data_IF_191206209786
#
_entry.id   IF_191206209786
#
_cell.length_a   1.000
_cell.length_b   1.000
_cell.length_c   1.000
_cell.angle_alpha   90.00
_cell.angle_beta   90.00
_cell.angle_gamma   90.00
#
_symmetry.space_group_name_H-M   'P 1'
#
loop_
_entity.id
_entity.type
_entity.pdbx_description
1 polymer ?
#
# COMPACT_ATOMS: atom_id res chain seq x y z
N UNK A 1 26.17 -4.21 -24.48
CA UNK A 1 26.93 -4.24 -23.19
C UNK A 1 27.26 -2.28 -23.35
N UNK A 2 26.47 -1.81 -22.35
CA UNK A 2 26.63 -0.28 -21.86
C UNK A 2 26.12 -0.10 -21.03
N UNK A 3 25.16 -0.99 -19.73
CA UNK A 3 24.00 -0.69 -18.97
C UNK A 3 24.92 -0.47 -17.33
N UNK A 4 26.27 -1.11 -17.04
CA UNK A 4 26.97 -0.44 -15.93
C UNK A 4 27.37 1.52 -15.82
N UNK A 5 27.60 1.59 -16.78
CA UNK A 5 28.45 3.29 -17.03
C UNK A 5 27.03 3.95 -16.88
N UNK A 6 26.45 3.76 -16.97
CA UNK A 6 24.91 4.65 -17.05
C UNK A 6 24.56 4.72 -15.75
N UNK A 7 24.81 3.67 -15.00
CA UNK A 7 24.48 3.49 -13.53
C UNK A 7 25.24 4.68 -12.44
N UNK A 8 26.38 4.31 -12.95
CA UNK A 8 27.69 4.78 -12.24
C UNK A 8 27.59 6.55 -11.96
N UNK A 9 27.23 7.29 -13.35
CA UNK A 9 27.21 8.56 -13.85
C UNK A 9 25.78 9.52 -13.16
N UNK A 10 25.03 8.53 -13.03
CA UNK A 10 23.63 9.01 -12.02
C UNK A 10 23.23 9.21 -10.45
N UNK A 11 24.44 8.10 -9.89
CA UNK A 11 24.95 8.21 -9.01
C UNK A 11 25.83 9.49 -8.34
N UNK A 12 26.86 9.72 -9.21
CA UNK A 12 27.98 10.86 -9.11
C UNK A 12 27.07 11.89 -9.64
N UNK A 13 26.14 12.02 -9.85
CA UNK A 13 25.52 13.52 -10.36
C UNK A 13 24.73 14.30 -9.15
N UNK A 14 23.88 13.29 -8.51
CA UNK A 14 23.01 13.02 -7.67
C UNK A 14 24.01 12.88 -6.06
N UNK A 15 25.04 12.64 -6.20
CA UNK A 15 26.42 12.64 -4.83
C UNK A 15 26.97 13.92 -5.10
N UNK A 16 27.08 14.77 -5.96
CA UNK A 16 27.54 16.20 -5.73
C UNK A 16 26.43 16.98 -5.18
N UNK A 17 24.84 17.01 -5.59
CA UNK A 17 23.74 17.53 -5.23
C UNK A 17 23.64 17.32 -3.26
N UNK A 18 23.75 16.27 -2.80
CA UNK A 18 24.02 16.22 -1.75
C UNK A 18 24.90 16.92 -0.64
N UNK A 19 26.40 17.18 -1.13
CA UNK A 19 27.40 17.69 -0.62
C UNK A 19 27.56 19.07 -0.48
N UNK A 20 26.11 19.85 -1.35
CA UNK A 20 26.74 21.18 -0.77
C UNK A 20 25.60 22.22 0.36
N UNK A 21 24.66 21.37 0.52
CA UNK A 21 23.79 21.33 1.91
C UNK A 21 24.79 21.51 3.39
N UNK A 22 25.83 21.47 3.21
CA UNK A 22 26.32 22.12 5.12
C UNK A 22 26.54 22.78 5.32
N UNK A 23 25.60 23.92 5.48
CA UNK A 23 25.97 24.89 6.51
C UNK A 23 24.52 25.17 7.55
N UNK A 24 24.82 25.45 8.83
CA UNK A 24 23.67 26.35 9.54
C UNK A 24 22.67 26.03 10.66
N UNK A 25 22.27 26.01 11.03
CA UNK A 25 21.70 26.34 12.14
C UNK A 25 20.49 26.27 12.39
N UNK A 26 19.84 25.63 13.42
CA UNK A 26 19.20 26.09 14.37
C UNK A 26 18.26 24.90 15.07
N UNK A 27 18.96 24.74 16.54
CA UNK A 27 18.27 23.76 17.23
C UNK A 27 16.94 24.37 17.66
N UNK A 28 15.76 23.53 17.62
CA UNK A 28 14.74 23.51 18.16
C UNK A 28 14.28 22.02 18.33
N UNK A 29 13.72 21.22 19.36
CA UNK A 29 13.44 20.29 19.71
C UNK A 29 12.43 18.78 18.90
N UNK A 30 13.21 18.02 19.00
CA UNK A 30 11.92 16.75 18.23
C UNK A 30 13.02 16.44 17.18
N UNK A 31 13.88 15.38 17.15
CA UNK A 31 14.66 14.18 16.41
C UNK A 31 13.37 13.66 15.35
N UNK A 32 12.78 14.86 14.50
CA UNK A 32 11.95 13.44 13.87
C UNK A 32 13.07 13.03 12.73
N UNK A 33 13.40 11.75 13.19
CA UNK A 33 13.92 10.92 12.07
C UNK A 33 13.28 10.75 10.93
N UNK A 34 13.65 11.24 9.91
CA UNK A 34 12.74 10.87 8.26
C UNK A 34 12.53 9.43 8.51
N UNK A 35 11.16 9.26 8.02
CA UNK A 35 10.22 7.98 8.27
C UNK A 35 11.13 7.05 7.11
N UNK A 36 11.72 7.28 5.94
CA UNK A 36 12.54 7.00 4.82
C UNK A 36 13.60 8.42 4.70
N UNK A 37 14.68 7.57 4.68
CA UNK A 37 16.37 7.98 4.07
C UNK A 37 16.03 8.22 2.74
N UNK A 38 16.60 9.45 1.83
CA UNK A 38 16.91 9.24 0.50
C UNK A 38 17.72 8.29 -0.17
N UNK A 39 18.83 7.87 0.36
CA UNK A 39 19.36 6.65 -0.07
C UNK A 39 18.55 5.35 -0.08
N UNK A 40 18.03 4.95 0.75
CA UNK A 40 16.75 3.40 0.97
C UNK A 40 16.15 3.98 -0.39
N UNK A 41 15.30 5.21 -0.80
CA UNK A 41 14.59 5.34 -2.17
C UNK A 41 15.35 5.37 -3.21
N UNK A 42 16.49 5.82 -3.37
CA UNK A 42 17.38 6.17 -4.29
C UNK A 42 17.65 4.01 -4.79
N UNK A 43 18.12 3.62 -3.73
CA UNK A 43 18.49 2.11 -3.63
C UNK A 43 17.28 1.11 -4.29
N UNK A 44 16.63 1.52 -3.56
CA UNK A 44 14.75 0.74 -3.60
C UNK A 44 14.64 0.89 -5.36
N UNK A 45 15.18 2.18 -6.38
CA UNK A 45 14.59 2.59 -7.71
C UNK A 45 13.32 3.13 -7.65
N UNK A 46 12.99 4.09 -6.14
CA UNK A 46 11.61 4.65 -6.19
C UNK A 46 11.68 6.11 -7.43
N UNK A 47 12.47 6.57 -7.75
CA UNK A 47 12.96 7.46 -8.59
C UNK A 47 12.50 7.51 -10.14
N UNK A 48 12.53 6.23 -10.16
CA UNK A 48 12.06 5.75 -11.74
C UNK A 48 10.85 6.34 -11.84
N UNK A 49 10.33 7.11 -13.00
CA UNK A 49 8.90 6.12 -13.67
C UNK A 49 8.62 6.08 -14.94
N UNK A 50 7.88 6.47 -15.55
CA UNK A 50 7.11 5.67 -16.97
C UNK A 50 8.54 6.18 -18.06
N UNK A 51 7.69 5.79 -19.20
CA UNK A 51 8.69 6.43 -20.51
C UNK A 51 7.43 8.10 -20.59
N UNK A 52 8.67 8.98 -20.92
CA UNK A 52 8.26 10.26 -20.95
C UNK A 52 6.29 9.79 -21.83
N UNK A 53 6.25 9.93 -23.20
CA UNK A 53 4.86 9.25 -24.14
C UNK A 53 3.33 8.74 -23.29
N UNK A 54 3.48 8.17 -22.03
CA UNK A 54 3.01 7.73 -21.26
C UNK A 54 2.40 8.75 -19.92
N UNK A 55 3.55 9.60 -19.75
CA UNK A 55 3.05 10.79 -18.43
C UNK A 55 1.50 11.46 -18.18
N UNK A 56 1.06 11.65 -16.99
CA UNK A 56 0.21 12.81 -17.03
C UNK A 56 0.63 14.21 -16.77
N UNK A 57 0.48 14.94 -17.36
CA UNK A 57 0.74 16.88 -17.06
C UNK A 57 0.49 17.20 -15.76
N UNK A 58 -0.67 16.51 -14.87
CA UNK A 58 -0.68 16.91 -13.52
C UNK A 58 0.16 16.24 -12.73
N UNK A 59 1.50 15.53 -13.14
CA UNK A 59 2.59 14.81 -12.30
C UNK A 59 3.48 15.77 -12.49
N UNK A 60 3.71 17.14 -13.56
CA UNK A 60 4.78 18.06 -13.36
C UNK A 60 5.28 18.05 -12.50
N UNK A 61 4.37 18.54 -11.34
CA UNK A 61 5.20 19.26 -10.09
C UNK A 61 5.90 17.97 -9.36
N UNK A 62 6.08 16.72 -9.60
CA UNK A 62 6.65 15.95 -9.09
C UNK A 62 7.54 15.02 -9.66
N UNK A 63 7.95 15.84 -10.75
CA UNK A 63 8.91 15.14 -11.92
C UNK A 63 10.21 16.02 -11.94
N UNK A 64 11.17 15.74 -11.36
CA UNK A 64 12.79 16.08 -11.13
C UNK A 64 13.25 16.51 -12.07
N UNK A 65 13.16 15.61 -14.00
CA UNK A 65 14.33 15.38 -15.01
C UNK A 65 13.36 14.92 -15.96
N UNK A 66 13.83 15.08 -17.19
CA UNK A 66 13.77 13.57 -18.02
C UNK A 66 15.20 13.23 -18.18
N UNK A 67 15.49 11.81 -18.35
CA UNK A 67 16.70 11.13 -18.67
C UNK A 67 15.94 9.57 -20.06
N UNK A 68 16.86 9.28 -21.12
CA UNK A 68 16.21 8.60 -22.13
C UNK A 68 15.42 8.36 -21.88
N UNK A 69 14.61 8.97 -22.35
CA UNK A 69 12.89 9.00 -22.83
C UNK A 69 12.29 8.62 -21.35
N UNK A 70 13.01 8.70 -20.09
CA UNK A 70 11.75 8.26 -18.57
C UNK A 70 12.02 9.36 -17.96
N UNK A 71 11.01 9.38 -17.33
CA UNK A 71 11.01 10.72 -16.12
C UNK A 71 11.54 10.31 -15.12
N UNK A 72 12.22 11.04 -14.15
CA UNK A 72 12.76 11.00 -12.66
C UNK A 72 11.70 11.50 -11.69
N UNK A 73 11.55 10.86 -10.66
CA UNK A 73 10.71 11.78 -9.76
C UNK A 73 11.24 12.29 -9.02
N UNK A 74 10.98 13.27 -8.36
CA UNK A 74 11.81 14.12 -7.04
C UNK A 74 11.53 13.51 -5.71
N UNK A 75 12.62 12.92 -5.52
CA UNK A 75 12.91 11.59 -4.26
C UNK A 75 12.47 12.91 -2.74
N UNK A 76 12.59 13.96 -2.86
CA UNK A 76 12.26 15.10 -2.01
C UNK A 76 11.06 15.53 -1.73
N UNK A 77 10.67 15.57 -2.87
CA UNK A 77 8.71 15.71 -2.48
C UNK A 77 8.40 13.96 -2.29
N UNK A 78 8.87 13.11 -2.73
CA UNK A 78 8.15 11.73 -1.98
C UNK A 78 8.65 11.48 -0.67
N UNK A 79 9.76 12.09 -0.11
CA UNK A 79 9.93 11.83 1.34
C UNK A 79 8.77 12.65 2.18
N UNK A 80 8.58 13.87 1.67
CA UNK A 80 7.68 14.70 2.36
C UNK A 80 6.42 13.92 2.27
N UNK A 81 5.67 13.79 1.10
CA UNK A 81 4.50 13.09 1.14
C UNK A 81 4.47 11.42 1.06
N UNK A 82 5.61 10.80 1.68
CA UNK A 82 5.48 9.21 2.57
C UNK A 82 5.52 10.28 4.05
N UNK A 83 6.00 11.11 4.73
CA UNK A 83 5.92 11.71 6.11
C UNK A 83 4.41 11.90 6.32
N UNK A 84 3.71 12.13 5.54
CA UNK A 84 2.15 13.27 5.52
C UNK A 84 1.42 11.67 5.27
N UNK A 85 1.79 10.75 4.46
CA UNK A 85 0.83 9.63 4.32
C UNK A 85 1.15 8.80 5.65
N UNK A 86 2.51 8.68 6.30
CA UNK A 86 2.95 7.64 7.25
C UNK A 86 1.71 8.25 8.62
N UNK A 87 1.97 9.54 8.75
CA UNK A 87 1.74 10.02 10.39
C UNK A 87 -0.23 9.96 9.85
N UNK A 88 -0.55 10.03 8.96
CA UNK A 88 -2.51 9.47 8.23
C UNK A 88 -2.49 8.59 8.68
N UNK A 89 -1.80 7.23 8.09
CA UNK A 89 -2.24 6.09 8.38
C UNK A 89 -2.23 5.62 9.78
N UNK A 90 -0.86 5.92 10.21
CA UNK A 90 -0.56 6.16 11.98
C UNK A 90 -2.53 6.68 13.09
N UNK A 91 -2.00 8.08 12.34
CA UNK A 91 -3.64 8.78 13.09
C UNK A 91 -4.93 7.36 13.19
N UNK A 92 -5.07 6.90 11.49
CA UNK A 92 -6.49 6.11 11.03
C UNK A 92 -6.32 4.53 12.45
N UNK A 93 -5.02 4.12 12.32
CA UNK A 93 -4.37 3.19 12.93
C UNK A 93 -4.88 3.50 14.71
N UNK A 94 -4.27 4.28 15.25
CA UNK A 94 -5.22 4.95 16.87
C UNK A 94 -6.22 4.98 16.94
N UNK A 95 -7.16 5.14 16.19
CA UNK A 95 -8.81 5.20 15.63
C UNK A 95 -9.27 4.13 16.07
N UNK A 96 -7.92 2.69 16.06
CA UNK A 96 -8.74 1.36 15.77
C UNK A 96 -9.51 1.30 14.69
N UNK A 97 -9.14 1.91 13.60
CA UNK A 97 -9.65 1.50 12.14
C UNK A 97 -8.83 0.63 11.17
N UNK A 98 -9.70 -0.40 10.51
CA UNK A 98 -8.60 -1.20 9.45
C UNK A 98 -8.51 -0.56 8.26
N UNK A 99 -7.38 -0.62 7.49
CA UNK A 99 -6.68 -0.49 6.68
C UNK A 99 -6.92 -1.64 5.65
N UNK A 100 -7.31 -1.57 4.00
CA UNK A 100 -7.38 -1.69 3.41
C UNK A 100 -5.57 -1.62 2.29
N UNK A 101 -5.05 -2.70 2.42
CA UNK A 101 -4.02 -2.60 0.99
C UNK A 101 -4.44 -3.00 -0.31
N UNK A 102 -4.68 -2.39 -1.17
CA UNK A 102 -4.75 -2.74 -2.56
C UNK A 102 -3.59 -2.75 -3.48
N UNK A 103 -3.39 -3.83 -4.19
CA UNK A 103 -2.28 -4.01 -5.52
C UNK A 103 -2.21 -5.18 -6.02
N UNK A 104 -3.00 -5.31 -7.28
CA UNK A 104 -3.66 -6.23 -8.23
C UNK A 104 -2.41 -6.27 -9.59
N UNK A 105 -1.09 -5.23 -9.32
CA UNK A 105 -0.07 -5.36 -10.07
C UNK A 105 0.80 -6.66 -9.80
N UNK A 106 1.04 -7.15 -10.62
CA UNK A 106 2.73 -8.31 -10.06
C UNK A 106 3.50 -8.40 -9.37
N UNK A 107 4.20 -7.31 -9.25
CA UNK A 107 5.00 -7.02 -9.31
C UNK A 107 4.63 -6.58 -7.52
N UNK A 108 3.46 -5.91 -7.09
CA UNK A 108 3.46 -5.68 -5.71
C UNK A 108 2.13 -6.64 -5.42
N UNK A 109 1.67 -7.87 -5.57
CA UNK A 109 1.07 -8.64 -4.95
C UNK A 109 1.52 -9.58 -4.09
N UNK A 110 2.56 -9.78 -3.67
CA UNK A 110 3.71 -10.82 -2.65
C UNK A 110 3.69 -9.52 -1.64
N UNK A 111 4.45 -8.28 -2.23
CA UNK A 111 4.45 -7.48 -1.09
C UNK A 111 3.40 -7.36 -0.40
N UNK A 112 2.24 -6.70 -1.20
CA UNK A 112 1.39 -6.18 -0.30
C UNK A 112 0.67 -7.26 0.70
N UNK A 113 0.39 -8.63 0.15
CA UNK A 113 -0.12 -10.01 1.38
C UNK A 113 1.37 -9.71 2.24
N UNK A 114 2.60 -9.85 1.78
CA UNK A 114 3.40 -10.00 3.07
C UNK A 114 3.33 -8.81 4.01
N UNK A 115 3.47 -7.41 3.67
CA UNK A 115 3.22 -6.12 4.70
C UNK A 115 1.96 -5.81 5.32
N UNK A 116 0.68 -6.19 4.43
CA UNK A 116 -0.13 -6.55 5.12
C UNK A 116 -0.88 -7.30 6.28
N UNK A 117 -0.09 -8.96 6.14
CA UNK A 117 -0.63 -9.81 7.11
C UNK A 117 0.93 -9.62 8.29
N UNK A 118 1.89 -8.58 8.08
CA UNK A 118 2.77 -8.20 9.38
C UNK A 118 2.12 -7.22 9.80
N UNK A 119 1.00 -6.68 9.19
CA UNK A 119 0.81 -5.29 10.17
C UNK A 119 -0.76 -5.52 10.79
N UNK A 120 -1.25 -7.29 10.59
CA UNK A 120 -2.33 -7.30 10.98
C UNK A 120 -3.67 -6.93 10.08
N UNK A 121 -3.32 -6.48 8.82
CA UNK A 121 -4.56 -5.65 7.96
C UNK A 121 -4.56 -6.52 6.97
N UNK A 122 -5.63 -6.10 6.16
CA UNK A 122 -6.73 -6.65 5.37
C UNK A 122 -5.97 -6.02 4.03
N UNK A 123 -6.03 -6.84 2.70
CA UNK A 123 -5.76 -7.22 1.53
C UNK A 123 -6.42 -7.96 0.47
N UNK A 124 -6.03 -6.83 -0.73
CA UNK A 124 -6.60 -7.23 -2.13
C UNK A 124 -5.53 -6.96 -3.32
N UNK A 125 -4.89 -8.40 -3.03
CA UNK A 125 -3.54 -8.86 -4.18
C UNK A 125 -3.93 -8.98 -5.61
N UNK A 126 -5.12 -10.18 -5.72
CA UNK A 126 -4.77 -10.80 -6.93
C UNK A 126 -6.00 -9.51 -8.28
N UNK A 127 -7.30 -9.58 -7.68
CA UNK A 127 -8.20 -8.69 -8.91
C UNK A 127 -9.10 -8.10 -7.54
N UNK A 128 -9.24 -7.02 -8.16
CA UNK A 128 -10.41 -5.65 -7.28
C UNK A 128 -11.96 -6.57 -7.70
N UNK A 129 -12.81 -6.51 -6.65
CA UNK A 129 -14.35 -7.02 -7.58
C UNK A 129 -14.98 -5.69 -7.34
N UNK A 130 -15.89 -5.50 -8.52
CA UNK A 130 -16.82 -4.18 -8.61
C UNK A 130 -17.16 -4.44 -7.33
N UNK A 131 -17.76 -3.36 -6.28
CA UNK A 131 -18.64 -3.19 -5.42
C UNK A 131 -18.69 -3.78 -3.87
N UNK A 132 -16.76 -4.13 -4.20
CA UNK A 132 -16.38 -4.79 -2.92
C UNK A 132 -16.49 -3.70 -1.79
N UNK A 133 -16.68 -2.51 -2.03
CA UNK A 133 -16.96 -1.22 -0.84
C UNK A 133 -18.47 -1.40 -1.30
N UNK A 134 -19.26 -0.97 -2.05
CA UNK A 134 -20.20 -0.46 -2.42
C UNK A 134 -21.56 -0.85 -2.28
N UNK A 135 -21.47 -2.45 -2.33
CA UNK A 135 -22.00 -3.61 -1.98
C UNK A 135 -21.45 -4.89 -1.27
N UNK A 136 -21.05 -4.31 -0.04
CA UNK A 136 -20.28 -5.34 0.72
C UNK A 136 -21.56 -6.11 1.31
N UNK A 137 -22.29 -5.85 1.62
CA UNK A 137 -23.21 -7.10 1.76
C UNK A 137 -23.49 -8.37 0.85
N UNK A 138 -23.13 -7.85 -0.41
CA UNK A 138 -23.46 -9.39 -1.62
C UNK A 138 -22.03 -9.89 -1.37
N UNK A 139 -20.56 -9.19 -1.31
CA UNK A 139 -19.17 -9.42 -0.71
C UNK A 139 -19.19 -10.52 0.37
N UNK A 140 -19.86 -9.98 1.80
CA UNK A 140 -20.32 -10.60 2.87
C UNK A 140 -20.79 -12.02 2.96
N UNK A 141 -21.59 -12.08 1.95
CA UNK A 141 -22.55 -13.18 1.32
C UNK A 141 -21.54 -14.69 0.76
N UNK A 142 -20.79 -13.74 -0.14
CA UNK A 142 -19.92 -14.76 -0.79
C UNK A 142 -18.97 -15.11 0.50
N UNK A 143 -17.98 -14.35 1.15
CA UNK A 143 -17.53 -14.62 2.34
C UNK A 143 -17.85 -15.31 3.19
N UNK A 144 -19.00 -15.49 3.48
CA UNK A 144 -19.90 -16.57 4.54
C UNK A 144 -19.84 -18.11 3.58
N UNK A 145 -20.25 -18.25 2.38
CA UNK A 145 -19.87 -19.02 1.38
C UNK A 145 -18.54 -19.41 1.47
N UNK A 146 -17.56 -18.63 1.45
CA UNK A 146 -16.00 -19.27 1.92
C UNK A 146 -16.05 -19.82 2.77
N UNK A 147 -16.29 -19.52 3.87
CA UNK A 147 -16.06 -20.02 5.05
C UNK A 147 -16.91 -21.68 5.66
N UNK A 148 -18.35 -21.50 4.58
CA UNK A 148 -18.75 -22.49 4.84
C UNK A 148 -17.93 -23.72 4.11
N UNK A 149 -17.40 -23.43 2.59
CA UNK A 149 -16.51 -24.39 2.21
C UNK A 149 -15.62 -24.54 2.78
N UNK A 150 -14.59 -23.92 3.56
CA UNK A 150 -13.76 -24.32 4.24
C UNK A 150 -14.55 -25.28 5.68
N UNK A 151 -15.48 -24.96 6.50
CA UNK A 151 -15.67 -25.93 7.19
C UNK A 151 -16.01 -27.57 6.80
N UNK A 152 -16.73 -27.50 5.77
CA UNK A 152 -17.08 -28.79 4.69
C UNK A 152 -15.72 -29.22 4.43
N UNK A 153 -14.79 -28.79 4.35
CA UNK A 153 -13.47 -29.37 3.86
C UNK A 153 -12.88 -29.91 5.37
N UNK A 154 -13.02 -29.33 6.04
CA UNK A 154 -12.12 -29.80 8.08
C UNK A 154 -13.45 -30.87 8.71
N UNK A 155 -14.96 -30.89 8.23
CA UNK A 155 -15.72 -31.75 8.91
C UNK A 155 -15.67 -33.03 7.76
N UNK A 156 -14.67 -33.36 6.95
CA UNK A 156 -14.73 -34.29 6.03
C UNK A 156 -16.23 -34.28 5.09
N UNK A 157 -16.95 -33.81 4.88
CA UNK A 157 -18.53 -33.82 4.04
C UNK A 157 -18.28 -34.21 2.86
N UNK A 158 -16.29 -33.23 2.14
CA UNK A 158 -15.81 -33.89 0.89
C UNK A 158 -15.79 -35.42 0.74
N UNK A 159 -15.76 -36.07 1.47
CA UNK A 159 -15.39 -37.69 1.64
C UNK A 159 -16.78 -38.44 1.04
N UNK A 160 -18.48 -37.87 1.51
CA UNK A 160 -19.55 -38.15 1.84
C UNK A 160 -19.97 -37.77 0.31
N UNK A 161 -19.57 -37.24 -0.84
CA UNK A 161 -20.46 -36.28 -1.95
C UNK A 161 -19.37 -37.01 -2.88
N UNK A 162 -20.27 -36.94 -3.66
CA UNK A 162 -19.85 -37.43 -5.67
C UNK A 162 -18.57 -36.79 -5.64
N UNK A 163 -17.84 -37.26 -6.38
CA UNK A 163 -16.39 -37.20 -6.75
C UNK A 163 -16.73 -35.87 -7.69
N UNK A 164 -17.56 -35.79 -8.91
CA UNK A 164 -17.84 -34.24 -9.81
C UNK A 164 -18.29 -33.09 -8.75
N UNK A 165 -19.38 -33.38 -7.83
CA UNK A 165 -20.02 -32.46 -6.78
C UNK A 165 -18.34 -31.78 -6.15
N UNK A 166 -17.53 -32.43 -5.36
CA UNK A 166 -16.26 -32.26 -4.63
C UNK A 166 -15.57 -31.31 -5.25
N UNK A 167 -15.20 -31.69 -6.72
CA UNK A 167 -14.39 -30.89 -8.34
C UNK A 167 -15.02 -29.82 -8.56
N UNK A 168 -16.65 -29.29 -7.98
CA UNK A 168 -17.14 -28.27 -8.61
C UNK A 168 -16.88 -27.17 -6.66
N UNK A 169 -16.89 -27.90 -5.54
CA UNK A 169 -16.79 -26.91 -4.77
C UNK A 169 -15.22 -26.74 -4.51
N UNK A 170 -14.75 -27.88 -4.90
CA UNK A 170 -12.77 -27.29 -4.74
C UNK A 170 -12.40 -26.06 -5.48
N UNK A 171 -13.26 -25.96 -6.83
CA UNK A 171 -13.07 -24.83 -7.61
C UNK A 171 -13.78 -23.88 -7.11
N UNK A 172 -14.82 -23.93 -6.67
CA UNK A 172 -15.70 -22.63 -6.32
C UNK A 172 -14.90 -22.20 -4.71
N UNK A 173 -14.13 -22.90 -3.88
CA UNK A 173 -13.48 -22.66 -3.18
C UNK A 173 -12.03 -22.01 -3.44
N UNK A 174 -11.11 -22.27 -3.85
CA UNK A 174 -9.88 -22.24 -5.06
C UNK A 174 -10.40 -20.27 -5.22
N UNK A 175 -11.49 -20.51 -6.21
CA UNK A 175 -11.94 -19.56 -6.49
C UNK A 175 -12.07 -18.04 -5.49
N UNK A 176 -13.03 -18.72 -4.31
CA UNK A 176 -13.30 -17.49 -3.49
C UNK A 176 -12.18 -16.85 -2.88
N UNK A 177 -11.35 -18.81 -2.20
CA UNK A 177 -10.14 -17.82 -1.60
C UNK A 177 -8.95 -16.45 -2.57
N UNK A 178 -9.13 -17.02 -3.70
CA UNK A 178 -7.71 -15.80 -4.49
C UNK A 178 -8.05 -15.10 -4.31
N UNK A 179 -9.83 -14.93 -4.22
CA UNK A 179 -10.41 -13.01 -4.83
C UNK A 179 -10.90 -12.63 -3.07
N UNK A 180 -11.11 -13.32 -2.27
CA UNK A 180 -11.97 -12.89 -0.99
C UNK A 180 -10.87 -13.34 -0.06
N UNK A 181 -10.23 -14.06 0.16
CA UNK A 181 -8.88 -14.58 1.05
C UNK A 181 -8.26 -13.33 2.24
N UNK A 182 -8.10 -12.71 1.19
CA UNK A 182 -7.76 -11.20 2.19
C UNK A 182 -7.89 -10.47 3.01
N UNK A 183 -9.89 -10.67 2.76
CA UNK A 183 -11.08 -9.65 3.21
C UNK A 183 -11.58 -10.57 3.92
N UNK A 184 -11.50 -11.72 4.36
CA UNK A 184 -12.21 -13.07 4.89
C UNK A 184 -12.45 -12.46 6.10
N UNK A 185 -11.87 -11.86 6.88
CA UNK A 185 -11.78 -11.85 8.06
C UNK A 185 -12.31 -10.05 8.92
N UNK A 186 -12.65 -9.38 7.69
CA UNK A 186 -13.05 -8.01 7.79
C UNK A 186 -13.94 -7.83 8.41
N UNK A 187 -14.30 -7.30 9.74
CA UNK A 187 -15.35 -7.44 10.32
C UNK A 187 -16.23 -6.30 9.65
N UNK A 188 -15.98 -5.03 8.95
CA UNK A 188 -16.76 -3.75 9.26
C UNK A 188 -15.51 -3.02 7.90
N UNK A 189 -16.23 -1.88 7.33
CA UNK A 189 -15.63 -1.07 6.17
C UNK A 189 -14.18 -0.71 7.03
N UNK A 190 -13.55 -0.43 6.10
CA UNK A 190 -11.64 0.12 6.18
C UNK A 190 -12.31 1.56 6.39
N UNK A 191 -10.93 1.99 7.72
CA UNK A 191 -11.24 3.56 7.75
C UNK A 191 -10.24 4.41 6.43
N UNK A 192 -9.14 3.69 5.82
CA UNK A 192 -8.34 3.99 4.89
C UNK A 192 -8.15 2.76 4.08
N UNK A 193 -7.47 3.08 2.23
CA UNK A 193 -6.94 2.69 1.58
C UNK A 193 -6.20 2.89 1.51
N UNK A 194 -4.51 1.86 1.19
CA UNK A 194 -3.85 1.92 0.50
C UNK A 194 -3.61 1.32 -0.53
N UNK A 195 -3.46 1.77 -1.67
CA UNK A 195 -3.19 1.70 -2.77
C UNK A 195 -1.58 1.75 -3.82
N UNK A 196 -1.41 0.56 -4.58
CA UNK A 196 -0.77 0.74 -5.48
C UNK A 196 -1.07 0.71 -6.85
N UNK A 197 -0.26 1.67 -7.88
CA UNK A 197 -0.86 2.03 -8.80
C UNK A 197 -2.54 2.46 -9.39
N UNK A 198 -2.76 3.73 -9.12
CA UNK A 198 -4.09 4.23 -9.22
C UNK A 198 -4.89 4.08 -10.01
N UNK A 199 -4.20 4.13 -11.39
CA UNK A 199 -4.17 4.14 -12.77
C UNK A 199 -5.28 2.29 -12.98
N UNK A 200 -4.41 1.82 -12.36
CA UNK A 200 -5.11 -0.08 -12.39
C UNK A 200 -6.07 -0.05 -11.44
N UNK A 201 -6.35 0.33 -10.73
CA UNK A 201 -7.04 0.23 -9.40
C UNK A 201 -8.36 1.69 -9.30
N UNK A 202 -8.42 2.09 -10.76
CA UNK A 202 -9.98 3.20 -10.77
C UNK A 202 -11.08 2.75 -10.43
N UNK A 203 -11.35 1.60 -10.34
CA UNK A 203 -12.75 1.49 -9.66
C UNK A 203 -13.03 1.04 -7.85
N UNK A 204 -11.34 0.52 -7.37
CA UNK A 204 -10.90 0.54 -6.11
C UNK A 204 -11.45 2.78 -5.68
N UNK A 205 -11.00 3.57 -6.19
CA UNK A 205 -10.92 5.02 -6.05
C UNK A 205 -11.97 5.26 -5.95
N UNK A 206 -12.86 4.68 -7.19
CA UNK A 206 -14.12 5.28 -7.46
C UNK A 206 -15.18 5.15 -6.37
N UNK A 207 -15.33 3.39 -5.75
CA UNK A 207 -15.73 3.39 -4.84
C UNK A 207 -15.49 3.99 -3.64
N UNK A 208 -14.26 3.76 -2.92
CA UNK A 208 -13.68 4.45 -1.35
C UNK A 208 -14.15 6.03 -1.88
N UNK A 209 -13.93 6.75 -2.70
CA UNK A 209 -14.92 8.59 -2.82
C UNK A 209 -15.93 8.10 -2.45
N UNK A 210 -16.71 7.19 -3.47
CA UNK A 210 -18.42 7.46 -3.00
C UNK A 210 -18.56 7.28 -1.73
N UNK A 211 -17.83 5.89 -0.76
CA UNK A 211 -17.95 6.02 0.62
C UNK A 211 -17.62 7.50 1.55
N UNK A 212 -16.68 8.11 0.70
CA UNK A 212 -15.93 9.11 1.67
C UNK A 212 -14.86 8.27 2.35
N UNK A 213 -14.17 7.46 1.83
CA UNK A 213 -13.24 6.73 2.26
C UNK A 213 -11.92 7.04 1.73
N UNK A 214 -10.92 7.82 2.74
CA UNK A 214 -9.63 8.44 2.08
C UNK A 214 -8.83 7.51 1.67
N UNK A 215 -8.21 7.63 0.78
CA UNK A 215 -7.19 6.78 -0.13
C UNK A 215 -5.48 7.47 -0.27
N UNK A 216 -4.66 6.54 0.63
CA UNK A 216 -3.35 7.11 0.21
C UNK A 216 -3.02 6.14 -0.94
N UNK A 217 -2.50 6.58 -2.14
CA UNK A 217 -1.71 6.21 -3.20
C UNK A 217 -0.37 6.10 -3.52
N UNK A 218 0.32 4.81 -3.94
CA UNK A 218 1.81 5.32 -5.20
C UNK A 218 1.45 5.51 -6.14
N UNK A 219 1.65 7.13 -6.49
CA UNK A 219 1.64 7.26 -7.67
C UNK A 219 2.39 7.38 -8.98
N UNK A 220 2.66 6.66 -9.87
CA UNK A 220 3.87 7.37 -11.10
C UNK A 220 3.12 8.04 -12.06
N UNK A 221 4.37 8.36 -12.65
CA UNK A 221 4.05 9.78 -13.54
C UNK A 221 3.11 9.55 -14.65
N UNK A 222 2.33 8.17 -15.45
CA UNK A 222 1.19 7.91 -15.65
C UNK A 222 0.24 8.09 -15.02
N UNK A 223 -0.15 8.70 -13.76
CA UNK A 223 -1.02 8.71 -13.01
C UNK A 223 -1.71 10.04 -12.58
N UNK A 224 -3.26 10.46 -12.23
CA UNK A 224 -3.41 11.87 -11.54
C UNK A 224 -3.29 11.55 -10.39
N UNK A 225 -2.65 12.71 -10.18
CA UNK A 225 -2.36 12.77 -8.27
C UNK A 225 -3.45 13.41 -7.70
N UNK A 226 -4.07 13.87 -8.37
CA UNK A 226 -5.77 14.21 -7.97
C UNK A 226 -6.94 13.33 -7.85
N UNK A 227 -6.82 12.37 -7.88
CA UNK A 227 -7.48 11.27 -7.99
C UNK A 227 -7.55 10.22 -6.46
N UNK A 228 -6.44 11.27 -5.92
CA UNK A 228 -6.16 10.37 -4.14
C UNK A 228 -6.00 11.51 -3.42
N UNK A 229 -6.12 11.17 -1.75
CA UNK A 229 -5.78 11.96 -1.04
C UNK A 229 -4.85 12.46 -0.60
N UNK A 230 -3.54 11.59 -0.35
CA UNK A 230 -2.37 11.53 -0.04
C UNK A 230 -1.74 10.50 -1.85
N UNK A 231 -1.16 11.09 -1.86
CA UNK A 231 -0.21 11.29 -3.48
C UNK A 231 1.09 10.67 -3.13
N UNK A 232 1.35 9.44 -3.20
CA UNK A 232 3.30 9.49 -2.85
C UNK A 232 3.62 9.42 -4.28
N UNK A 233 4.37 10.16 -4.85
CA UNK A 233 4.93 10.24 -6.09
C UNK A 233 6.30 8.72 -6.10
N UNK A 234 6.12 7.85 -6.80
CA UNK A 234 6.43 6.60 -6.63
C UNK A 234 6.97 5.95 -7.84
N UNK A 235 7.70 4.91 -8.17
CA UNK A 235 7.76 3.97 -8.87
C UNK A 235 7.00 2.72 -8.59
N UNK A 236 5.60 2.33 -9.37
CA UNK A 236 5.20 1.06 -9.05
C UNK A 236 5.32 -0.81 -9.55
N UNK A 237 6.78 0.23 -10.73
CA UNK A 237 6.73 -1.26 -11.49
C UNK A 237 7.84 -2.01 -10.85
N UNK A 238 8.74 -0.97 -9.45
CA UNK A 238 10.36 -1.61 -8.91
C UNK A 238 9.46 -2.43 -8.18
N UNK A 239 9.81 -4.20 -8.16
CA UNK A 239 9.42 -4.77 -6.46
C UNK A 239 10.19 -4.27 -5.27
N UNK A 240 11.24 -3.73 -5.73
CA UNK A 240 11.58 -3.01 -4.32
C UNK A 240 11.35 -1.90 -3.62
N UNK A 241 10.78 -1.13 -4.89
CA UNK A 241 10.29 0.48 -4.78
C UNK A 241 8.86 0.17 -3.52
N UNK A 242 8.04 -0.99 -4.20
CA UNK A 242 6.50 -1.48 -4.10
C UNK A 242 6.82 -1.64 -2.63
N UNK A 243 7.52 -3.13 -2.09
CA UNK A 243 7.90 -3.25 -0.64
C UNK A 243 8.34 -2.45 0.05
N UNK A 244 9.46 -1.33 -0.38
CA UNK A 244 9.90 -0.46 1.06
C UNK A 244 7.92 0.32 1.37
N UNK A 245 8.01 0.68 0.13
CA UNK A 245 6.97 1.94 0.81
C UNK A 245 5.81 1.27 1.72
N UNK A 246 5.58 -0.39 0.98
CA UNK A 246 4.49 -1.09 1.78
C UNK A 246 4.66 -1.15 3.18
N UNK A 247 6.30 -1.66 3.39
CA UNK A 247 6.71 -1.99 4.34
C UNK A 247 6.52 -0.50 5.60
N UNK A 248 6.90 0.21 4.66
CA UNK A 248 6.92 1.62 5.70
C UNK A 248 5.13 1.90 5.68
N UNK A 249 3.83 1.97 5.26
CA UNK A 249 3.21 2.26 5.87
C UNK A 249 2.57 1.51 6.91
N UNK A 250 3.15 -0.30 6.53
CA UNK A 250 2.76 -1.37 7.68
C UNK A 250 3.23 -0.70 9.01
N UNK A 251 4.31 -0.57 8.92
CA UNK A 251 5.36 0.20 9.85
C UNK A 251 4.44 1.05 10.71
N UNK A 252 3.79 2.05 9.98
CA UNK A 252 3.04 3.33 10.69
C UNK A 252 1.92 3.07 11.23
N UNK A 253 1.21 1.79 10.63
CA UNK A 253 0.05 1.30 11.31
C UNK A 253 0.30 0.51 12.58
N UNK A 254 1.52 -0.22 12.78
CA UNK A 254 2.13 -1.23 14.25
C UNK A 254 2.40 0.04 15.55
N UNK A 255 2.81 1.42 14.79
CA UNK A 255 3.00 2.22 15.28
C UNK A 255 1.85 2.76 15.95
N UNK A 256 1.08 3.01 15.01
CA UNK A 256 -0.48 3.53 15.79
C UNK A 256 -1.05 2.86 16.73
N UNK A 257 -1.05 1.31 16.87
CA UNK A 257 -1.23 0.28 17.52
C UNK A 257 -0.80 0.13 18.58
N UNK A 258 0.43 -0.13 18.53
CA UNK A 258 1.60 0.30 19.91
C UNK A 258 1.04 1.77 21.04
N UNK A 259 0.83 2.59 20.06
CA UNK A 259 0.37 3.73 20.98
C UNK A 259 -1.18 3.38 21.67
N UNK A 260 -1.87 2.82 21.10
CA UNK A 260 -3.24 1.81 22.16
C UNK A 260 -3.07 1.53 22.79
N UNK A 261 -1.88 0.27 22.77
CA UNK A 261 -1.93 -0.98 24.04
C UNK A 261 -1.60 0.01 25.12
N UNK A 262 -0.36 1.13 24.62
CA UNK A 262 0.02 1.75 26.09
C UNK A 262 -0.69 2.63 26.70
N UNK A 263 -1.80 3.18 25.95
CA UNK A 263 -2.96 4.24 26.18
C UNK A 263 -4.10 3.45 27.38
N UNK A 264 -4.38 2.25 26.68
CA UNK A 264 -5.57 1.42 27.66
C UNK A 264 -4.54 1.10 29.20
N UNK A 265 -3.53 0.59 28.89
CA UNK A 265 -2.68 0.07 29.86
C UNK A 265 -2.30 0.98 30.96
N UNK A 266 -2.48 2.57 30.92
CA UNK A 266 -1.73 3.40 31.80
C UNK A 266 -3.67 3.80 32.35
N UNK A 267 -4.71 3.71 31.60
CA UNK A 267 -5.67 4.14 32.08
C UNK A 267 -6.48 2.91 33.03
N UNK A 268 -5.78 1.64 32.84
CA UNK A 268 -6.18 0.51 33.99
C UNK A 268 -5.51 0.88 35.17
N UNK A 269 -4.03 1.20 35.14
CA UNK A 269 -3.48 1.54 36.52
C UNK A 269 -3.81 2.68 37.39
N UNK A 270 -4.56 4.06 36.78
CA UNK A 270 -4.91 4.76 37.54
C UNK A 270 -6.46 4.78 38.17
N UNK A 271 -7.24 3.69 37.86
CA UNK A 271 -8.80 3.23 38.23
C UNK A 271 -8.17 2.30 39.60
N UNK A 272 -7.07 1.56 39.38
CA UNK A 272 -6.80 1.05 41.00
C UNK A 272 -5.94 1.69 41.84
N UNK A 273 -5.79 2.74 41.57
CA UNK A 273 -5.47 3.38 43.11
C UNK A 273 -6.08 4.39 43.59
#
# INVERSE_FOLDING_TARGET
MNTHATRLSVLCAISRLLRDEGCGGFLTGGANMAVVSLKQLLEAGVHFGHQTRRWNPKMAKFIFTERNGIYIIDLQKTVKKVEEAYDFLREVAQEGKTILFVGTKKQAQEAVKEEALRANMYFVNERWLGGMLTNFKTIEARIKRLKQLEKMAEDGTFEVLPKKEVIRLRHEWEKLEKYLGGIKDMPEMPGALFVIDPKKEKIAIAEAKKLGIPVVATVDTNCDPDEVDFPIPANDDAIRAVKLLAGKMADAILEGRQGEQDAFGTESASEEA
#
